data_IF_378152037545
#
_entry.id   IF_378152037545
#
_cell.length_a   1.000
_cell.length_b   1.000
_cell.length_c   1.000
_cell.angle_alpha   90.00
_cell.angle_beta   90.00
_cell.angle_gamma   90.00
#
_symmetry.space_group_name_H-M   'P 1'
#
loop_
_entity.id
_entity.type
_entity.pdbx_description
1 polymer ?
#
# COMPACT_ATOMS: atom_id res chain seq x y z
N UNK A 1 22.29 0.93 -10.74
CA UNK A 1 22.31 -0.53 -9.93
C UNK A 1 22.08 0.02 -8.43
N UNK A 2 21.48 -0.16 -7.35
CA UNK A 2 21.57 0.18 -6.22
C UNK A 2 21.06 -0.75 -5.38
N UNK A 3 22.10 0.03 -4.24
CA UNK A 3 21.98 -1.10 -2.90
C UNK A 3 20.99 -0.98 -2.11
N UNK A 4 20.60 -1.41 -1.37
CA UNK A 4 19.06 -0.97 -0.72
C UNK A 4 19.33 0.36 -0.06
N UNK A 5 20.66 0.84 1.00
CA UNK A 5 21.01 2.12 1.10
C UNK A 5 20.94 3.63 0.62
N UNK A 6 21.42 2.96 -0.68
CA UNK A 6 21.18 4.19 -1.87
C UNK A 6 19.88 4.13 -2.37
N UNK A 7 18.96 3.07 -2.37
CA UNK A 7 17.56 3.71 -2.45
C UNK A 7 16.98 4.40 -1.57
N UNK A 8 17.59 4.13 0.19
CA UNK A 8 16.54 4.63 0.86
C UNK A 8 17.00 6.34 0.84
N UNK A 9 18.45 6.64 0.69
CA UNK A 9 18.94 8.07 0.34
C UNK A 9 17.90 8.32 -0.41
N UNK A 10 17.58 8.01 -1.98
CA UNK A 10 17.16 8.17 -3.31
C UNK A 10 15.40 8.84 -2.91
N UNK A 11 15.13 7.91 -1.75
CA UNK A 11 13.34 8.17 -1.99
C UNK A 11 13.32 9.24 -0.92
N UNK A 12 14.26 9.02 0.17
CA UNK A 12 14.38 10.59 1.49
C UNK A 12 14.59 11.71 0.84
N UNK A 13 15.37 12.10 -0.47
CA UNK A 13 15.63 12.98 -1.37
C UNK A 13 14.11 13.10 -2.01
N UNK A 14 13.67 14.74 -1.79
CA UNK A 14 12.68 15.16 -2.69
C UNK A 14 11.81 15.23 -1.72
N UNK A 15 10.31 16.20 -2.95
CA UNK A 15 8.95 16.42 -2.10
C UNK A 15 8.44 15.39 -1.74
N UNK A 16 7.41 15.86 -1.12
CA UNK A 16 6.58 14.16 -0.78
C UNK A 16 5.98 13.08 -1.37
N UNK A 17 6.31 11.88 -1.44
CA UNK A 17 6.02 11.04 -2.49
C UNK A 17 5.42 9.63 -1.82
N UNK A 18 4.91 8.62 -2.34
CA UNK A 18 4.01 7.53 -1.60
C UNK A 18 4.88 6.52 -2.47
N UNK A 19 5.39 5.32 -1.87
CA UNK A 19 6.09 4.62 -1.91
C UNK A 19 5.21 3.23 -1.87
N UNK A 20 4.91 2.32 -2.74
CA UNK A 20 4.40 1.04 -2.78
C UNK A 20 5.83 0.00 -3.04
N UNK A 21 5.63 -0.69 -2.11
CA UNK A 21 6.50 -2.04 -1.69
C UNK A 21 6.01 -3.14 -2.25
N UNK A 22 6.45 -3.68 -3.30
CA UNK A 22 6.06 -5.13 -3.64
C UNK A 22 6.78 -5.90 -3.57
N UNK A 23 6.74 -7.44 -2.49
CA UNK A 23 6.93 -8.17 -2.18
C UNK A 23 6.27 -9.38 -2.75
N UNK A 24 7.17 -10.60 -3.06
CA UNK A 24 6.57 -12.12 -3.08
C UNK A 24 6.34 -12.90 -1.89
N UNK A 25 5.14 -13.02 -1.24
CA UNK A 25 5.59 -13.80 -0.25
C UNK A 25 5.33 -15.29 -0.81
N UNK A 26 6.62 -15.92 0.35
CA UNK A 26 6.08 -17.70 0.25
C UNK A 26 4.68 -18.22 0.97
N UNK A 27 4.22 -18.92 0.91
CA UNK A 27 3.34 -19.57 1.14
C UNK A 27 2.82 -20.07 2.51
N UNK A 28 3.99 -20.30 3.42
CA UNK A 28 4.39 -20.12 4.77
C UNK A 28 4.90 -19.26 5.73
N UNK A 29 5.14 -17.85 5.26
CA UNK A 29 5.64 -17.05 5.69
C UNK A 29 4.57 -16.13 6.03
N UNK A 30 4.48 -15.75 7.53
CA UNK A 30 3.55 -14.83 8.20
C UNK A 30 3.53 -13.07 6.85
N UNK A 31 3.07 -12.72 6.52
CA UNK A 31 2.84 -11.70 5.64
C UNK A 31 3.36 -10.42 6.05
N UNK A 32 2.75 -10.63 7.75
CA UNK A 32 2.96 -9.22 8.53
C UNK A 32 4.20 -9.20 9.11
N UNK A 33 4.91 -10.10 9.05
CA UNK A 33 6.22 -10.34 9.88
C UNK A 33 7.16 -10.26 8.27
N UNK A 34 7.01 -10.28 6.97
CA UNK A 34 7.67 -10.48 5.91
C UNK A 34 7.70 -8.95 5.65
N UNK A 35 6.70 -8.12 5.65
CA UNK A 35 6.34 -6.38 5.30
C UNK A 35 7.04 -5.75 6.48
N UNK A 36 6.98 -6.03 8.16
CA UNK A 36 7.76 -5.32 8.79
C UNK A 36 9.19 -5.35 8.36
N UNK A 37 9.45 -6.95 8.39
CA UNK A 37 11.22 -6.96 7.91
C UNK A 37 12.05 -6.19 6.73
N UNK A 38 10.94 -6.13 5.48
CA UNK A 38 11.28 -5.49 3.99
C UNK A 38 11.42 -4.10 4.39
N UNK A 39 10.31 -3.48 5.48
CA UNK A 39 9.92 -1.68 5.56
C UNK A 39 11.60 -1.33 6.40
N UNK A 40 11.99 -2.21 7.71
CA UNK A 40 13.00 -2.22 8.14
C UNK A 40 14.17 -2.07 7.50
N UNK A 41 14.50 -3.09 6.80
CA UNK A 41 15.24 -3.28 5.33
C UNK A 41 15.28 -1.99 4.55
N UNK A 42 14.45 -1.35 4.02
CA UNK A 42 14.65 -0.19 3.04
C UNK A 42 14.70 0.79 4.03
N UNK A 43 13.95 1.16 5.06
CA UNK A 43 13.85 2.21 5.57
C UNK A 43 14.55 2.04 7.01
N UNK A 44 15.77 1.98 7.62
CA UNK A 44 16.32 1.88 8.87
C UNK A 44 15.64 3.01 9.71
N UNK A 45 15.45 2.57 11.17
CA UNK A 45 14.67 3.58 11.94
C UNK A 45 13.29 4.07 11.79
N UNK A 46 12.29 3.61 10.55
CA UNK A 46 10.70 4.22 10.28
C UNK A 46 10.44 4.52 11.47
N UNK A 47 10.64 3.80 12.55
CA UNK A 47 9.54 4.23 13.67
C UNK A 47 10.11 5.50 14.50
N UNK A 48 10.99 5.89 14.27
CA UNK A 48 11.65 7.20 14.98
C UNK A 48 12.01 8.10 14.12
N UNK A 49 11.71 8.26 12.60
CA UNK A 49 11.64 9.03 11.68
C UNK A 49 10.40 9.33 10.93
N UNK A 50 10.12 10.52 11.29
CA UNK A 50 8.69 11.47 11.31
C UNK A 50 8.93 11.28 10.05
N UNK A 51 9.42 11.57 8.99
CA UNK A 51 9.34 11.33 7.20
C UNK A 51 8.82 10.12 7.03
N UNK A 52 8.83 9.18 7.55
CA UNK A 52 8.28 7.94 6.89
C UNK A 52 7.04 7.58 7.66
N UNK A 53 5.96 7.45 7.02
CA UNK A 53 4.89 6.86 7.62
C UNK A 53 4.15 5.61 6.63
N UNK A 54 4.19 4.50 7.49
CA UNK A 54 3.91 3.53 7.11
C UNK A 54 2.59 2.87 7.30
N UNK A 55 1.58 2.99 6.24
CA UNK A 55 0.44 3.34 6.41
C UNK A 55 -0.42 1.79 6.45
N UNK A 56 0.25 0.79 5.29
CA UNK A 56 -0.60 -0.35 4.91
C UNK A 56 0.29 -1.53 4.36
N UNK A 57 -0.54 -2.58 4.60
CA UNK A 57 0.44 -3.96 4.18
C UNK A 57 -1.79 -4.57 3.60
N UNK A 58 -1.39 -4.60 2.56
CA UNK A 58 -2.43 -5.68 1.57
C UNK A 58 -1.72 -6.78 1.26
N UNK A 59 -2.45 -8.18 1.53
CA UNK A 59 -2.22 -9.17 0.74
C UNK A 59 -2.81 -9.81 -0.37
N UNK A 60 -2.80 -10.12 -1.36
CA UNK A 60 -3.26 -10.16 -2.55
C UNK A 60 -2.42 -12.12 -3.18
N UNK A 61 -3.46 -12.75 -3.15
CA UNK A 61 -2.76 -13.88 -3.83
C UNK A 61 -0.88 -13.76 -2.93
N UNK A 62 -0.60 -14.24 -3.76
CA UNK A 62 0.97 -14.51 -3.24
C UNK A 62 2.05 -13.17 -3.09
N UNK A 63 1.67 -12.11 -3.13
CA UNK A 63 1.99 -10.61 -2.90
C UNK A 63 1.83 -9.76 -2.22
N UNK A 64 2.67 -9.16 -1.67
CA UNK A 64 1.86 -8.07 -0.33
C UNK A 64 2.44 -6.76 -1.13
N UNK A 65 1.94 -6.03 -0.89
CA UNK A 65 1.68 -4.67 -1.26
C UNK A 65 1.54 -3.62 0.15
N UNK A 66 2.87 -2.93 0.27
CA UNK A 66 2.99 -1.93 1.50
C UNK A 66 2.84 -0.66 0.95
N UNK A 67 2.56 0.53 1.43
CA UNK A 67 2.11 2.07 1.00
C UNK A 67 2.64 2.26 2.12
N UNK A 68 3.81 3.50 1.66
CA UNK A 68 4.71 4.02 2.73
C UNK A 68 4.60 5.75 2.32
N UNK A 69 4.04 5.85 2.79
CA UNK A 69 4.21 7.90 2.24
C UNK A 69 5.66 8.66 3.07
N UNK A 70 6.44 9.54 2.22
CA UNK A 70 7.57 10.04 2.41
C UNK A 70 7.57 11.45 2.32
N UNK A 71 8.15 11.89 3.46
CA UNK A 71 8.09 13.47 3.52
C UNK A 71 6.15 14.50 3.70
N UNK A 72 5.50 13.37 3.88
CA UNK A 72 3.82 13.78 4.19
C UNK A 72 3.95 14.52 5.69
N UNK A 73 4.16 15.93 6.05
CA UNK A 73 3.96 16.57 6.75
C UNK A 73 2.89 16.70 7.44
N UNK A 74 1.74 17.19 6.80
CA UNK A 74 0.54 17.44 7.25
C UNK A 74 -0.48 15.93 7.23
N UNK A 75 0.31 14.65 7.33
CA UNK A 75 -0.89 13.84 7.33
C UNK A 75 -1.54 13.91 9.32
N UNK A 76 -3.01 13.88 8.51
CA UNK A 76 -3.96 13.68 9.54
C UNK A 76 -5.02 12.14 9.41
N UNK A 77 -4.69 11.28 10.51
CA UNK A 77 -5.16 10.26 10.89
C UNK A 77 -6.96 10.65 10.64
N UNK A 78 -7.38 11.55 11.65
CA UNK A 78 -8.75 11.72 11.54
C UNK A 78 -9.19 12.29 10.67
N UNK A 79 -8.78 12.75 9.83
CA UNK A 79 -9.19 13.68 8.51
C UNK A 79 -8.92 12.42 7.02
N UNK A 80 -7.97 11.97 7.48
CA UNK A 80 -7.57 11.26 6.15
C UNK A 80 -8.49 10.07 5.57
N UNK A 81 -9.67 10.24 5.81
CA UNK A 81 -10.72 9.45 4.96
C UNK A 81 -11.05 10.47 4.14
N UNK A 82 -10.86 11.63 4.38
CA UNK A 82 -11.62 12.75 3.33
C UNK A 82 -10.54 13.19 2.37
N UNK A 83 -9.09 12.97 2.82
CA UNK A 83 -7.41 13.17 2.26
C UNK A 83 -7.54 12.39 0.79
N UNK A 84 -7.97 13.15 -0.02
CA UNK A 84 -7.43 12.60 -1.50
C UNK A 84 -6.60 13.51 -2.52
N UNK A 85 -5.16 13.95 -1.34
CA UNK A 85 -4.11 14.69 -1.92
C UNK A 85 -3.47 13.16 -2.78
N UNK A 86 -3.11 13.80 -3.92
CA UNK A 86 -2.28 13.08 -5.11
C UNK A 86 -1.24 13.00 -4.07
N UNK A 87 -0.13 12.50 -4.35
CA UNK A 87 1.13 11.67 -4.24
C UNK A 87 1.48 11.23 -5.00
N UNK A 88 2.80 11.89 -5.57
CA UNK A 88 3.92 11.01 -6.92
C UNK A 88 3.47 9.66 -6.13
N UNK A 89 3.17 8.41 -6.95
CA UNK A 89 3.24 7.13 -6.75
C UNK A 89 4.58 7.12 -7.74
N UNK A 90 5.49 5.73 -6.57
CA UNK A 90 6.52 4.90 -6.85
C UNK A 90 6.64 3.67 -6.35
N UNK A 91 6.72 2.76 -7.54
CA UNK A 91 6.90 1.22 -7.45
C UNK A 91 8.34 0.80 -6.67
N UNK A 92 8.84 0.31 -5.31
CA UNK A 92 9.57 -0.49 -5.11
C UNK A 92 9.31 -1.85 -5.28
N UNK A 93 9.94 -2.55 -6.44
CA UNK A 93 10.20 -3.78 -6.16
C UNK A 93 11.30 -4.50 -6.30
N UNK A 94 11.68 -5.52 -5.77
CA UNK A 94 13.16 -6.71 -6.06
C UNK A 94 13.32 -7.32 -6.96
N UNK A 95 13.88 -6.93 -8.12
CA UNK A 95 13.57 -7.91 -9.47
C UNK A 95 15.18 -8.51 -9.52
N UNK A 96 15.15 -9.63 -8.90
CA UNK A 96 16.51 -11.03 -9.29
C UNK A 96 17.84 -10.41 -8.55
N UNK A 97 17.16 -9.94 -7.10
CA UNK A 97 17.90 -9.63 -6.15
C UNK A 97 19.15 -7.91 -6.28
N UNK A 98 17.83 -7.25 -7.30
CA UNK A 98 17.94 -5.54 -7.18
C UNK A 98 17.00 -5.04 -6.79
N UNK A 99 16.73 -3.74 -5.97
CA UNK A 99 15.49 -3.10 -5.95
C UNK A 99 15.70 -2.09 -6.86
N UNK A 100 14.49 -2.24 -7.70
CA UNK A 100 14.17 -1.28 -8.44
C UNK A 100 12.98 -0.74 -8.62
N UNK A 101 13.09 1.22 -8.23
CA UNK A 101 12.06 2.42 -8.10
C UNK A 101 11.96 2.80 -9.13
N UNK A 102 10.21 2.79 -9.80
CA UNK A 102 9.68 2.88 -10.78
C UNK A 102 8.61 4.17 -10.59
N UNK A 103 8.59 5.15 -11.53
CA UNK A 103 7.19 5.94 -11.40
C UNK A 103 6.36 5.53 -11.72
N UNK A 104 5.22 5.60 -10.99
CA UNK A 104 3.64 5.24 -12.10
C UNK A 104 2.85 6.03 -11.48
N UNK A 105 2.28 7.35 -12.51
CA UNK A 105 1.53 8.04 -12.28
C UNK A 105 0.29 8.03 -12.92
N UNK A 106 -0.01 7.02 -13.07
CA UNK A 106 -1.29 6.52 -13.67
C UNK A 106 -1.93 5.90 -12.03
N UNK A 107 -1.37 5.54 -11.07
CA UNK A 107 -1.55 5.25 -9.95
C UNK A 107 -1.93 6.37 -9.03
N UNK A 108 -1.39 7.45 -9.49
CA UNK A 108 -1.12 8.78 -8.17
C UNK A 108 -2.82 8.82 -7.48
N UNK A 109 -3.61 8.88 -8.73
CA UNK A 109 -5.30 9.04 -7.91
C UNK A 109 -6.00 8.04 -7.12
N UNK A 110 -5.85 6.83 -7.82
CA UNK A 110 -6.25 5.29 -7.29
C UNK A 110 -6.07 4.94 -6.35
N UNK A 111 -4.77 5.15 -5.99
CA UNK A 111 -3.50 4.45 -4.66
C UNK A 111 -4.52 5.85 -3.70
N UNK A 112 -4.43 7.35 -3.64
CA UNK A 112 -5.38 8.20 -2.60
C UNK A 112 -6.47 7.49 -2.36
N UNK A 113 -7.20 7.61 -3.37
CA UNK A 113 -8.74 7.46 -3.22
C UNK A 113 -8.54 5.72 -2.42
N UNK A 114 -8.22 5.15 -3.13
CA UNK A 114 -7.85 3.63 -2.21
C UNK A 114 -7.71 3.76 -0.58
N UNK A 115 -6.56 4.72 -0.24
CA UNK A 115 -6.31 4.55 1.00
C UNK A 115 -7.50 5.76 2.05
N UNK A 116 -8.12 6.98 1.67
CA UNK A 116 -9.10 7.10 1.76
C UNK A 116 -9.69 6.33 2.45
N UNK A 117 -10.72 5.63 1.05
CA UNK A 117 -11.26 4.62 1.52
C UNK A 117 -11.15 3.39 2.49
N UNK A 118 -9.99 3.22 2.69
CA UNK A 118 -9.45 2.03 3.72
C UNK A 118 -9.43 3.07 5.07
N UNK A 119 -9.27 4.44 5.48
CA UNK A 119 -9.75 4.86 6.57
C UNK A 119 -11.00 4.85 6.66
N UNK A 120 -11.74 5.15 6.00
CA UNK A 120 -13.23 5.40 5.86
C UNK A 120 -13.82 4.22 6.59
N UNK A 121 -13.48 3.01 6.03
CA UNK A 121 -13.88 1.43 6.49
C UNK A 121 -13.43 0.80 7.31
N UNK A 122 -11.69 0.82 8.02
CA UNK A 122 -11.38 0.58 8.83
C UNK A 122 -11.87 1.05 10.49
N UNK A 123 -12.22 2.78 10.65
CA UNK A 123 -12.59 3.17 11.14
C UNK A 123 -12.12 4.32 12.53
N UNK A 124 -12.80 4.59 13.71
CA UNK A 124 -11.88 5.36 14.87
C UNK A 124 -11.33 3.84 15.45
N UNK A 125 -10.27 4.82 16.00
CA UNK A 125 -9.26 3.85 16.84
C UNK A 125 -8.20 2.83 16.39
N UNK A 126 -8.30 2.15 14.94
CA UNK A 126 -7.52 1.33 14.06
C UNK A 126 -5.73 2.34 14.09
N UNK A 127 -4.93 1.37 14.29
CA UNK A 127 -3.92 1.65 14.38
C UNK A 127 -2.93 1.25 12.73
N UNK A 128 -2.04 2.21 12.00
CA UNK A 128 -1.59 2.17 11.33
C UNK A 128 0.00 1.51 11.65
N UNK A 129 0.32 0.15 10.55
CA UNK A 129 -0.32 0.10 9.45
C UNK A 129 -1.17 -0.41 9.34
N UNK A 130 -2.39 -0.66 8.73
CA UNK A 130 -3.27 -1.34 8.42
C UNK A 130 -3.03 -2.72 7.78
N UNK A 131 -3.55 -3.61 8.02
CA UNK A 131 -3.62 -5.04 7.63
C UNK A 131 -4.62 -5.44 6.87
N UNK A 132 -4.52 -5.81 5.91
CA UNK A 132 -5.66 -6.73 5.21
C UNK A 132 -5.31 -8.03 4.39
N UNK A 133 -5.99 -9.06 4.63
CA UNK A 133 -5.82 -10.26 3.20
C UNK A 133 -6.92 -9.99 2.77
N UNK A 134 -6.62 -9.81 1.24
CA UNK A 134 -8.37 -9.58 0.39
C UNK A 134 -8.13 -11.24 -0.30
N UNK A 135 -7.86 -12.20 -0.14
CA UNK A 135 -8.05 -13.44 -0.57
C UNK A 135 -9.14 -13.73 0.39
N UNK A 136 -9.96 -12.90 1.51
CA UNK A 136 -10.89 -13.59 1.86
C UNK A 136 -11.82 -12.51 2.25
N UNK A 137 -13.08 -12.58 2.56
CA UNK A 137 -13.94 -11.82 3.45
C UNK A 137 -13.36 -10.85 4.59
N UNK A 138 -12.71 -9.53 3.91
CA UNK A 138 -12.43 -8.73 5.33
C UNK A 138 -13.55 -8.35 5.76
N UNK A 139 -13.64 -7.93 7.24
CA UNK A 139 -14.46 -7.38 8.04
C UNK A 139 -14.09 -6.84 8.81
N UNK A 140 -14.38 -5.03 8.60
CA UNK A 140 -14.09 -4.43 9.27
C UNK A 140 -14.64 -3.81 10.36
N UNK A 141 -14.10 -3.66 12.13
CA UNK A 141 -15.22 -4.13 13.44
C UNK A 141 -15.58 -2.27 14.01
N UNK A 142 -15.09 -1.33 13.01
CA UNK A 142 -15.12 0.03 13.24
C UNK A 142 -15.73 0.85 12.04
N UNK A 143 -16.33 0.90 11.18
CA UNK A 143 -16.02 1.53 9.97
C UNK A 143 -16.86 2.82 10.52
N UNK A 144 -16.11 4.14 9.83
CA UNK A 144 -16.23 5.61 10.07
C UNK A 144 -17.76 6.17 9.74
N UNK A 145 -17.71 5.31 8.84
CA UNK A 145 -19.22 5.11 8.24
C UNK A 145 -20.15 4.07 7.35
N UNK A 146 -21.08 3.63 7.95
CA UNK A 146 -22.12 2.43 7.37
C UNK A 146 -22.26 2.47 6.46
N UNK A 147 -21.14 1.41 5.27
CA UNK A 147 -21.95 0.84 4.07
C UNK A 147 -23.24 0.77 3.71
N UNK A 148 -24.25 1.03 3.44
CA UNK A 148 -25.22 0.54 2.34
C UNK A 148 -24.93 -0.28 1.69
N UNK A 149 -24.36 -0.52 1.20
CA UNK A 149 -23.67 -1.43 -0.57
C UNK A 149 -22.49 -2.19 0.02
N UNK A 150 -22.71 -3.50 -0.03
CA UNK A 150 -21.78 -4.81 -0.28
C UNK A 150 -21.44 -4.68 -1.78
N UNK A 151 -20.33 -4.26 -1.81
CA UNK A 151 -19.03 -4.10 -2.75
C UNK A 151 -18.20 -5.25 -2.70
N UNK A 152 -18.32 -6.58 -3.55
CA UNK A 152 -17.35 -7.39 -3.88
C UNK A 152 -15.88 -6.57 -4.54
N UNK A 153 -14.92 -6.31 -3.40
CA UNK A 153 -14.09 -5.14 -3.88
C UNK A 153 -13.77 -5.99 -5.07
N UNK A 154 -13.30 -6.43 -6.05
CA UNK A 154 -12.58 -6.62 -7.57
C UNK A 154 -12.30 -5.46 -7.50
N UNK A 155 -10.96 -4.77 -6.73
CA UNK A 155 -10.22 -3.89 -7.51
C UNK A 155 -8.99 -4.34 -8.09
N UNK A 156 -9.23 -3.95 -9.48
CA UNK A 156 -7.94 -3.83 -10.38
C UNK A 156 -6.83 -3.24 -10.25
N UNK A 157 -5.71 -4.29 -9.07
CA UNK A 157 -4.64 -3.30 -8.92
C UNK A 157 -3.72 -3.91 -10.63
N UNK A 158 -4.15 -4.55 -11.44
CA UNK A 158 -3.70 -4.52 -12.57
C UNK A 158 -4.72 -4.84 -14.15
N UNK A 159 -4.54 -4.17 -14.73
CA UNK A 159 -5.38 -4.94 -16.41
C UNK A 159 -4.46 -6.45 -17.28
N UNK A 160 -3.73 -6.71 -16.59
CA UNK A 160 -2.76 -7.59 -16.59
C UNK A 160 -2.67 -9.23 -16.33
N UNK A 161 -3.94 -9.53 -15.47
CA UNK A 161 -3.92 -11.04 -15.29
C UNK A 161 -4.81 -11.13 -15.99
N UNK A 162 -4.37 -12.02 -16.80
CA UNK A 162 -5.23 -12.64 -18.02
C UNK A 162 -6.21 -14.10 -17.56
N UNK A 163 -6.96 -14.09 -17.31
CA UNK A 163 -8.04 -14.97 -17.68
C UNK A 163 -9.14 -14.63 -18.11
N UNK A 164 -9.33 -15.06 -19.01
CA UNK A 164 -10.56 -15.28 -19.96
C UNK A 164 -11.73 -14.74 -19.56
N UNK A 165 -12.14 -13.57 -20.12
CA UNK A 165 -13.07 -13.04 -20.47
C UNK A 165 -14.18 -14.29 -21.00
N UNK A 166 -14.88 -14.62 -20.60
CA UNK A 166 -16.04 -15.43 -20.56
C UNK A 166 -17.51 -14.51 -20.65
N UNK A 167 -17.57 -14.06 -22.30
CA UNK A 167 -18.71 -13.63 -22.72
C UNK A 167 -19.64 -14.51 -22.23
N UNK A 168 -21.17 -14.09 -21.32
CA UNK A 168 -22.27 -14.28 -21.74
C UNK A 168 -23.13 -13.38 -22.50
N UNK A 169 -23.94 -13.24 -23.55
CA UNK A 169 -25.02 -13.40 -23.78
C UNK A 169 -25.01 -13.33 -25.51
N UNK A 170 -24.92 -14.11 -26.12
CA UNK A 170 -25.91 -14.99 -26.67
C UNK A 170 -26.87 -16.45 -26.47
#
# INVERSE_FOLDING_TARGET
MFNVSNISDEILKDNAKRIIIIIKSEESEDCRTTAYRIVGEVFPDWKQENRIMFLTIQVWGNRIFVNVDVNRDNYNYDTAHKDQTFLPVYVLRNHRGNWLLVRWPQEDRSVAIQLAELHRITGYGAEIPFYEINNSRVVHANPREYLKRCFTSCFSYFPNCGVARRQFLQ
#
